data_IF_814510834698
#
_entry.id   IF_814510834698
#
_cell.length_a   1.000
_cell.length_b   1.000
_cell.length_c   1.000
_cell.angle_alpha   90.00
_cell.angle_beta   90.00
_cell.angle_gamma   90.00
#
_symmetry.space_group_name_H-M   'P 1'
#
loop_
_entity.id
_entity.type
_entity.pdbx_description
1 polymer ?
#
# COMPACT_ATOMS: atom_id res chain seq x y z
N UNK A 1 -17.27 23.75 18.75
CA UNK A 1 -17.23 22.50 18.58
C UNK A 1 -17.40 21.86 17.08
N UNK A 2 -17.38 20.94 16.73
CA UNK A 2 -17.70 20.31 15.60
C UNK A 2 -19.02 20.33 15.06
N UNK A 3 -19.56 20.87 14.08
CA UNK A 3 -21.21 21.25 13.99
C UNK A 3 -21.62 20.07 13.20
N UNK A 4 -20.77 19.90 12.29
CA UNK A 4 -21.24 19.03 10.79
C UNK A 4 -20.74 17.71 10.81
N UNK A 5 -20.68 17.24 12.26
CA UNK A 5 -20.56 15.78 12.30
C UNK A 5 -21.78 15.05 12.25
N UNK A 6 -22.22 13.47 11.87
CA UNK A 6 -23.32 12.49 11.73
C UNK A 6 -22.44 11.48 12.29
N UNK A 7 -23.81 10.32 12.91
CA UNK A 7 -23.13 9.31 12.93
C UNK A 7 -23.50 7.96 12.13
N UNK A 8 -23.19 6.82 12.30
CA UNK A 8 -23.49 5.94 11.07
C UNK A 8 -24.93 5.48 12.29
N UNK A 9 -25.94 5.29 11.72
CA UNK A 9 -27.34 4.66 12.73
C UNK A 9 -27.16 3.42 12.96
N UNK A 10 -27.17 2.19 13.77
CA UNK A 10 -27.23 1.26 14.44
C UNK A 10 -25.04 0.72 14.80
N UNK A 11 -24.61 1.79 14.88
CA UNK A 11 -23.29 1.43 14.99
C UNK A 11 -22.78 0.73 13.49
N UNK A 12 -21.37 0.19 13.96
CA UNK A 12 -20.19 -0.58 12.78
C UNK A 12 -21.07 -2.14 13.14
N UNK A 13 -21.18 -2.95 11.91
CA UNK A 13 -21.63 -4.40 12.23
C UNK A 13 -20.35 -4.64 11.48
N UNK A 14 -20.22 -6.69 11.85
CA UNK A 14 -19.66 -7.19 11.02
C UNK A 14 -20.22 -7.35 9.38
N UNK A 15 -21.24 -7.31 9.56
CA UNK A 15 -22.41 -7.72 8.31
C UNK A 15 -22.89 -6.11 7.41
N UNK A 16 -21.80 -5.40 6.50
CA UNK A 16 -21.88 -4.69 6.15
C UNK A 16 -22.51 -3.93 5.15
N UNK A 17 -23.22 -4.75 4.73
CA UNK A 17 -23.79 -5.05 3.04
C UNK A 17 -25.37 -4.36 3.14
N UNK A 18 -25.57 -3.57 4.68
CA UNK A 18 -26.64 -3.19 4.62
C UNK A 18 -26.71 -1.68 5.03
N UNK A 19 -26.14 -0.71 4.09
CA UNK A 19 -26.25 0.77 4.55
C UNK A 19 -26.96 1.34 3.94
N UNK A 20 -28.38 0.92 3.63
CA UNK A 20 -29.84 1.44 3.05
C UNK A 20 -29.73 3.35 3.44
N UNK A 21 -29.43 2.94 4.82
CA UNK A 21 -29.70 4.94 4.85
C UNK A 21 -28.64 5.65 4.21
N UNK A 22 -27.59 5.07 4.42
CA UNK A 22 -26.71 5.59 3.34
C UNK A 22 -27.15 6.06 1.99
N UNK A 23 -27.81 5.06 1.38
CA UNK A 23 -28.02 4.98 -0.03
C UNK A 23 -29.01 6.15 -0.44
N UNK A 24 -30.03 6.69 1.25
CA UNK A 24 -31.07 7.32 1.15
C UNK A 24 -30.83 8.53 1.34
N UNK A 25 -29.42 8.92 1.56
CA UNK A 25 -28.50 10.18 1.80
C UNK A 25 -27.18 10.71 1.15
N UNK A 26 -27.03 9.55 -0.02
CA UNK A 26 -25.78 9.94 -1.16
C UNK A 26 -25.66 11.17 -1.74
N UNK A 27 -26.69 11.56 -2.12
CA UNK A 27 -26.45 13.03 -2.45
C UNK A 27 -26.09 14.20 -1.60
N UNK A 28 -26.68 14.08 0.21
CA UNK A 28 -25.91 14.76 0.70
C UNK A 28 -24.05 14.98 0.86
N UNK A 29 -23.56 13.89 0.31
CA UNK A 29 -22.22 13.77 0.41
C UNK A 29 -21.41 14.24 -0.84
N UNK A 30 -22.44 14.36 -1.93
CA UNK A 30 -21.95 14.40 -3.93
C UNK A 30 -21.23 15.98 -3.47
N UNK A 31 -21.44 16.55 -2.94
CA UNK A 31 -20.65 18.83 -2.64
C UNK A 31 -19.95 18.54 -1.85
N UNK A 32 -19.24 17.14 -0.93
CA UNK A 32 -18.54 17.35 -0.42
C UNK A 32 -16.64 17.42 -0.63
N UNK A 33 -15.84 18.58 -0.36
CA UNK A 33 -14.88 18.48 -0.80
C UNK A 33 -13.61 17.03 0.17
N UNK A 34 -14.31 17.44 1.47
CA UNK A 34 -13.39 16.44 2.42
C UNK A 34 -14.71 16.01 3.05
N UNK A 35 -14.62 14.83 3.43
CA UNK A 35 -15.10 13.64 4.36
C UNK A 35 -14.53 12.75 5.32
N UNK A 36 -14.42 13.05 6.79
CA UNK A 36 -13.58 12.75 7.50
C UNK A 36 -14.35 12.04 8.36
N UNK A 37 -13.78 10.17 8.36
CA UNK A 37 -14.03 8.91 8.64
C UNK A 37 -13.43 8.58 10.04
N UNK A 38 -14.35 9.08 10.99
CA UNK A 38 -14.01 8.36 12.55
C UNK A 38 -14.38 7.61 13.25
N UNK A 39 -14.46 6.04 12.46
CA UNK A 39 -14.71 5.19 13.00
C UNK A 39 -13.81 3.89 14.13
N UNK A 40 -14.63 3.17 15.03
CA UNK A 40 -13.82 2.46 15.58
C UNK A 40 -12.80 1.63 15.20
N UNK A 41 -11.65 1.78 16.16
CA UNK A 41 -10.62 0.83 15.69
C UNK A 41 -10.74 -0.79 15.96
N UNK A 42 -11.88 -0.85 15.99
CA UNK A 42 -11.88 -2.75 15.98
C UNK A 42 -12.67 -2.92 14.48
N UNK A 43 -12.30 -4.80 14.30
CA UNK A 43 -13.19 -5.42 13.26
C UNK A 43 -14.02 -4.56 12.29
N UNK A 44 -14.79 -4.54 13.18
CA UNK A 44 -16.53 -4.06 12.55
C UNK A 44 -16.43 -2.71 12.55
N UNK A 45 -15.60 -1.75 12.81
CA UNK A 45 -15.31 -0.16 12.50
C UNK A 45 -14.62 -0.36 11.24
N UNK A 46 -13.32 -0.94 11.24
CA UNK A 46 -12.68 -1.00 9.73
C UNK A 46 -13.60 -1.38 8.38
N UNK A 47 -14.19 -2.83 8.84
CA UNK A 47 -15.22 -2.83 7.71
C UNK A 47 -15.87 -1.93 7.37
N UNK A 48 -17.04 -1.38 8.32
CA UNK A 48 -17.48 -0.20 7.85
C UNK A 48 -16.58 1.25 7.57
N UNK A 49 -15.59 1.42 7.56
CA UNK A 49 -14.77 2.44 6.99
C UNK A 49 -14.53 1.79 5.70
N UNK A 50 -13.99 0.62 5.26
CA UNK A 50 -13.99 0.16 4.24
C UNK A 50 -14.81 0.37 2.81
N UNK A 51 -16.63 0.17 3.66
CA UNK A 51 -17.55 0.08 2.94
C UNK A 51 -18.06 1.47 2.65
N UNK A 52 -17.58 2.14 3.86
CA UNK A 52 -18.12 4.04 3.83
C UNK A 52 -17.35 4.32 2.21
N UNK A 53 -15.73 4.22 2.19
CA UNK A 53 -14.92 4.35 1.35
C UNK A 53 -15.61 4.21 0.23
N UNK A 54 -15.10 2.91 0.03
CA UNK A 54 -16.00 2.41 -1.26
C UNK A 54 -17.39 2.90 -1.84
N UNK A 55 -17.86 3.80 -0.99
CA UNK A 55 -19.12 4.26 -1.82
C UNK A 55 -19.03 5.81 -1.73
N UNK A 56 -18.85 6.26 -0.88
CA UNK A 56 -18.72 7.96 -1.18
C UNK A 56 -17.74 8.27 -1.88
N UNK A 57 -16.40 7.34 -2.31
CA UNK A 57 -15.03 7.82 -2.92
C UNK A 57 -14.13 8.01 -1.68
N UNK A 58 -12.50 7.62 -2.79
CA UNK A 58 -11.18 7.68 -1.92
C UNK A 58 -11.11 8.60 -2.18
N UNK A 59 -11.17 9.33 -3.10
CA UNK A 59 -10.89 10.75 -3.34
C UNK A 59 -10.90 11.87 -2.15
N UNK A 60 -12.51 11.53 -1.37
CA UNK A 60 -12.65 12.67 -1.16
C UNK A 60 -12.88 12.57 0.38
N UNK A 61 -12.52 11.29 0.66
CA UNK A 61 -12.25 10.56 1.80
C UNK A 61 -10.85 10.52 3.04
N UNK A 62 -11.00 11.00 3.85
CA UNK A 62 -10.08 10.87 4.95
C UNK A 62 -10.30 10.08 6.64
N UNK A 63 -9.02 9.57 7.11
CA UNK A 63 -9.12 8.71 7.85
C UNK A 63 -8.33 9.78 8.95
N UNK A 64 -9.48 9.81 10.29
CA UNK A 64 -8.99 10.14 11.61
C UNK A 64 -8.69 8.88 12.49
N UNK A 65 -7.01 8.46 12.99
CA UNK A 65 -7.01 7.56 13.71
C UNK A 65 -6.72 8.25 15.32
N UNK A 66 -7.05 6.59 16.04
CA UNK A 66 -7.51 7.29 17.77
C UNK A 66 -5.79 6.69 18.16
N UNK A 67 -5.20 6.14 18.07
CA UNK A 67 -3.99 5.88 18.38
C UNK A 67 -4.09 4.61 19.22
N UNK A 68 -3.74 4.86 20.41
CA UNK A 68 -4.09 3.78 21.13
C UNK A 68 -5.75 3.93 22.33
N UNK A 69 -6.48 4.61 21.71
CA UNK A 69 -7.36 4.37 21.54
C UNK A 69 -8.67 3.90 20.90
N UNK A 70 -10.36 2.92 21.33
CA UNK A 70 -10.77 2.45 20.41
C UNK A 70 -11.51 3.35 19.67
N UNK A 71 -11.69 4.62 20.02
CA UNK A 71 -12.85 5.46 19.47
C UNK A 71 -12.21 6.99 20.02
N UNK A 72 -13.44 7.97 19.34
CA UNK A 72 -12.68 9.24 19.69
C UNK A 72 -13.56 9.75 20.99
N UNK A 73 -14.77 8.76 21.60
CA UNK A 73 -14.89 9.09 22.78
C UNK A 73 -14.05 8.96 23.60
N UNK A 74 -13.32 7.94 23.47
CA UNK A 74 -12.10 7.13 24.43
C UNK A 74 -10.64 7.88 24.71
N UNK A 75 -10.75 8.45 23.38
CA UNK A 75 -10.01 9.52 22.91
C UNK A 75 -10.01 11.20 23.85
N UNK A 76 -11.37 11.21 23.46
CA UNK A 76 -11.50 12.65 24.14
C UNK A 76 -11.40 12.64 25.43
N UNK A 77 -12.26 11.57 26.48
CA UNK A 77 -11.75 11.68 27.77
C UNK A 77 -10.57 11.34 28.19
N UNK A 78 -9.65 10.82 27.13
CA UNK A 78 -8.02 10.83 27.81
C UNK A 78 -7.26 11.89 27.54
N UNK A 79 -7.12 12.69 26.43
CA UNK A 79 -6.78 13.64 26.04
C UNK A 79 -7.59 15.20 25.85
N UNK A 80 -8.47 14.78 25.88
CA UNK A 80 -9.46 16.19 25.90
C UNK A 80 -9.68 16.67 24.58
N UNK A 81 -10.58 17.84 25.08
CA UNK A 81 -11.57 18.43 23.57
C UNK A 81 -10.86 18.59 22.56
N UNK A 82 -9.28 19.60 22.77
CA UNK A 82 -8.71 20.63 21.62
C UNK A 82 -7.84 19.49 21.40
N UNK A 83 -7.48 18.38 21.56
CA UNK A 83 -6.50 16.95 21.14
C UNK A 83 -7.55 16.50 20.06
N UNK A 84 -8.48 16.05 20.32
CA UNK A 84 -9.34 15.53 19.53
C UNK A 84 -9.54 16.11 17.92
N UNK A 85 -10.00 17.52 18.24
CA UNK A 85 -10.16 18.53 17.14
C UNK A 85 -8.80 18.70 16.28
N UNK A 86 -7.56 18.87 17.06
CA UNK A 86 -6.49 18.64 16.56
C UNK A 86 -6.46 17.25 15.52
N UNK A 87 -6.86 16.18 16.16
CA UNK A 87 -6.96 14.75 15.48
C UNK A 87 -7.74 14.59 14.07
N UNK A 88 -9.05 15.39 14.78
CA UNK A 88 -10.11 15.35 13.46
C UNK A 88 -9.50 16.11 12.48
N UNK A 89 -9.04 17.00 12.71
CA UNK A 89 -8.57 18.54 11.77
C UNK A 89 -7.53 18.17 10.99
N UNK A 90 -6.43 17.10 11.23
CA UNK A 90 -5.58 16.41 10.74
C UNK A 90 -5.08 15.34 10.01
N UNK A 91 -6.90 14.30 9.98
CA UNK A 91 -7.01 13.58 9.45
C UNK A 91 -6.03 13.22 7.75
N UNK A 92 -5.84 11.79 7.77
CA UNK A 92 -5.32 11.81 6.62
C UNK A 92 -5.91 11.36 5.12
N UNK A 93 -5.48 11.96 4.43
CA UNK A 93 -6.33 11.03 2.95
C UNK A 93 -6.15 9.72 3.25
N UNK A 94 -7.13 8.53 2.63
CA UNK A 94 -7.36 7.66 2.14
C UNK A 94 -5.98 7.37 1.08
N UNK A 95 -5.64 6.32 1.15
CA UNK A 95 -4.20 5.59 0.25
C UNK A 95 -5.06 5.37 -0.69
N UNK A 96 -4.92 5.85 -1.73
CA UNK A 96 -5.30 5.48 -3.65
C UNK A 96 -4.41 4.69 -3.53
N UNK A 97 -5.26 2.97 -4.01
CA UNK A 97 -4.64 1.89 -4.51
C UNK A 97 -3.81 2.38 -5.66
N UNK A 98 -2.85 1.95 -5.82
CA UNK A 98 -1.64 1.71 -6.70
C UNK A 98 -1.59 3.06 -7.22
N UNK A 99 -1.26 4.09 -6.41
CA UNK A 99 -0.78 5.52 -6.51
C UNK A 99 0.17 5.62 -5.08
N UNK A 100 1.28 5.71 -6.07
CA UNK A 100 2.52 5.89 -4.35
C UNK A 100 3.19 7.43 -4.71
N UNK A 101 3.09 7.97 -3.18
CA UNK A 101 3.67 9.49 -3.21
C UNK A 101 5.23 9.42 -2.90
N UNK A 102 5.45 10.75 -3.91
CA UNK A 102 7.04 10.52 -3.41
C UNK A 102 7.28 10.64 -2.12
N UNK A 103 6.94 10.65 -1.26
CA UNK A 103 7.48 10.56 -0.06
C UNK A 103 7.28 8.83 0.89
N UNK A 104 6.71 8.71 -0.10
CA UNK A 104 6.17 6.60 0.04
C UNK A 104 7.61 5.77 -0.80
N UNK A 105 8.31 6.35 -1.95
CA UNK A 105 9.47 6.01 -2.01
C UNK A 105 11.15 7.20 -2.04
N UNK A 106 10.75 8.14 -0.92
CA UNK A 106 12.19 9.14 -0.75
C UNK A 106 13.13 8.35 -0.57
N UNK A 107 13.09 7.19 0.61
CA UNK A 107 14.10 6.41 0.89
C UNK A 107 14.96 5.71 -0.50
N UNK A 108 14.14 5.16 -1.15
CA UNK A 108 14.45 4.43 -2.19
C UNK A 108 14.95 5.41 -3.23
N UNK A 109 14.24 6.75 -3.49
CA UNK A 109 15.12 7.08 -4.65
C UNK A 109 16.44 7.93 -4.15
N UNK A 110 16.52 8.21 -2.25
CA UNK A 110 17.53 9.08 -1.87
C UNK A 110 18.64 7.95 -2.14
N UNK A 111 18.30 6.54 -2.03
CA UNK A 111 19.24 5.49 -2.14
C UNK A 111 20.01 5.04 -3.30
N UNK A 112 19.20 5.31 -4.31
CA UNK A 112 19.36 5.54 -5.97
C UNK A 112 20.51 6.32 -6.56
N UNK A 113 20.12 7.75 -5.63
CA UNK A 113 20.96 8.79 -6.15
C UNK A 113 22.61 8.53 -5.33
N UNK A 114 22.53 8.10 -3.99
CA UNK A 114 23.46 8.05 -3.39
C UNK A 114 24.51 6.47 -4.02
N UNK A 115 23.96 5.61 -4.15
CA UNK A 115 24.50 4.33 -4.63
C UNK A 115 24.72 4.16 -5.73
N UNK A 116 23.78 4.70 -6.63
CA UNK A 116 23.48 4.17 -7.76
C UNK A 116 22.31 2.76 -8.16
N UNK A 117 22.35 1.70 -8.95
CA UNK A 117 21.48 0.38 -8.97
C UNK A 117 22.35 -0.54 -8.12
N UNK A 118 21.65 -1.13 -7.34
CA UNK A 118 22.18 -2.15 -6.72
C UNK A 118 22.55 -3.00 -7.60
N UNK A 119 24.02 -3.80 -7.64
CA UNK A 119 24.61 -4.74 -8.35
C UNK A 119 23.51 -6.10 -8.44
N UNK A 120 23.08 -6.49 -9.81
CA UNK A 120 22.10 -7.83 -9.66
C UNK A 120 23.07 -9.02 -9.49
N UNK A 121 22.36 -9.83 -9.72
CA UNK A 121 22.66 -11.55 -9.37
C UNK A 121 24.10 -11.33 -10.23
N UNK A 122 24.91 -12.53 -9.85
CA UNK A 122 25.96 -12.30 -10.93
C UNK A 122 26.44 -14.50 -11.12
N UNK A 123 26.19 -14.72 -12.05
CA UNK A 123 26.50 -16.10 -12.31
C UNK A 123 27.87 -16.84 -11.68
N UNK A 124 29.22 -16.10 -11.88
CA UNK A 124 30.56 -16.29 -11.69
C UNK A 124 31.20 -16.26 -12.49
N UNK A 125 30.66 -16.04 -13.65
CA UNK A 125 31.63 -15.82 -15.27
C UNK A 125 32.45 -14.26 -15.00
N UNK A 126 33.29 -14.27 -14.54
CA UNK A 126 34.24 -12.59 -14.34
C UNK A 126 34.29 -11.89 -15.63
N UNK A 127 34.09 -12.26 -16.80
CA UNK A 127 34.44 -11.62 -18.00
C UNK A 127 32.82 -11.29 -18.82
N UNK A 128 31.63 -12.15 -17.97
CA UNK A 128 29.94 -12.04 -18.32
C UNK A 128 29.73 -10.99 -17.51
N UNK A 129 30.09 -11.57 -16.00
CA UNK A 129 29.66 -10.75 -14.93
C UNK A 129 29.79 -9.46 -14.84
N UNK A 130 30.87 -8.48 -15.51
CA UNK A 130 31.68 -7.35 -15.88
C UNK A 130 30.20 -6.37 -16.68
N UNK A 131 29.47 -6.93 -17.51
CA UNK A 131 28.74 -7.05 -18.72
C UNK A 131 27.24 -7.29 -18.38
N UNK A 132 27.21 -8.01 -17.81
CA UNK A 132 25.53 -8.45 -17.44
C UNK A 132 25.31 -9.04 -16.08
N UNK A 133 24.37 -8.75 -15.62
CA UNK A 133 23.67 -9.15 -14.14
C UNK A 133 22.16 -9.45 -14.67
N UNK A 134 21.92 -10.03 -13.21
CA UNK A 134 20.53 -9.98 -13.63
C UNK A 134 19.97 -10.21 -12.10
N UNK A 135 18.35 -9.84 -12.38
CA UNK A 135 17.43 -9.28 -11.26
C UNK A 135 16.30 -9.90 -11.42
N UNK A 136 15.40 -10.22 -10.06
CA UNK A 136 14.46 -10.95 -9.80
C UNK A 136 13.48 -10.55 -10.74
N UNK A 137 12.13 -11.24 -11.53
CA UNK A 137 11.22 -10.92 -11.99
C UNK A 137 11.98 -10.77 -13.55
N UNK A 138 13.04 -10.51 -14.00
CA UNK A 138 13.30 -10.63 -14.95
C UNK A 138 13.32 -11.45 -16.16
N UNK A 139 12.23 -11.22 -17.50
CA UNK A 139 12.60 -12.39 -18.55
C UNK A 139 13.99 -12.20 -18.98
N UNK A 140 14.33 -13.62 -19.46
CA UNK A 140 15.75 -12.86 -20.39
C UNK A 140 15.70 -14.28 -21.47
N UNK A 141 15.91 -13.54 -22.73
CA UNK A 141 15.73 -14.29 -23.88
C UNK A 141 16.99 -14.74 -24.37
N UNK A 142 17.80 -15.60 -24.63
CA UNK A 142 19.21 -16.27 -25.39
C UNK A 142 19.06 -16.68 -26.70
N UNK A 143 19.10 -16.08 -27.93
CA UNK A 143 19.24 -16.65 -28.85
C UNK A 143 20.30 -16.91 -29.38
N UNK A 144 20.26 -17.50 -30.64
CA UNK A 144 21.92 -17.46 -31.69
C UNK A 144 21.79 -18.77 -32.49
N UNK A 145 22.49 -19.36 -33.36
CA UNK A 145 22.36 -20.40 -34.30
C UNK A 145 22.33 -21.50 -34.07
N UNK A 146 21.64 -22.62 -34.24
CA UNK A 146 21.76 -23.70 -34.11
C UNK A 146 22.85 -24.39 -33.62
N UNK A 147 23.42 -25.46 -32.58
CA UNK A 147 24.79 -25.99 -31.92
C UNK A 147 25.49 -24.84 -31.84
N UNK A 148 25.32 -23.55 -31.28
CA UNK A 148 26.16 -22.81 -31.17
C UNK A 148 26.31 -22.74 -29.16
N UNK A 149 25.96 -23.72 -28.65
CA UNK A 149 26.48 -24.00 -27.33
C UNK A 149 24.95 -23.41 -26.22
N UNK A 150 24.12 -22.64 -26.77
CA UNK A 150 23.08 -21.81 -25.96
C UNK A 150 22.68 -22.53 -24.43
N UNK A 151 22.15 -23.79 -24.81
CA UNK A 151 21.69 -24.43 -23.89
C UNK A 151 22.83 -25.09 -22.54
N UNK A 152 24.16 -24.80 -22.90
CA UNK A 152 25.19 -25.19 -22.09
C UNK A 152 25.48 -23.82 -21.89
N UNK A 153 25.27 -22.73 -22.20
CA UNK A 153 25.76 -21.80 -21.71
C UNK A 153 24.41 -21.26 -20.63
N UNK A 154 23.22 -21.74 -20.73
CA UNK A 154 22.21 -21.63 -19.82
C UNK A 154 21.99 -22.61 -18.58
N UNK A 155 22.41 -23.12 -19.01
CA UNK A 155 22.94 -24.61 -17.76
C UNK A 155 24.07 -24.10 -16.94
N UNK A 156 25.04 -23.55 -17.21
CA UNK A 156 26.10 -23.05 -16.56
C UNK A 156 25.75 -21.66 -15.90
N UNK A 157 24.53 -20.80 -16.41
CA UNK A 157 24.24 -20.03 -15.74
C UNK A 157 23.53 -20.31 -14.50
N UNK A 158 22.89 -21.19 -14.71
CA UNK A 158 21.75 -21.64 -13.41
C UNK A 158 22.68 -22.61 -12.43
N UNK A 159 23.71 -23.14 -12.94
CA UNK A 159 24.62 -23.90 -11.96
C UNK A 159 25.30 -22.56 -11.30
N UNK A 160 25.82 -21.61 -11.85
CA UNK A 160 26.37 -20.14 -10.77
C UNK A 160 25.38 -19.83 -10.13
N UNK A 161 24.23 -19.11 -10.40
CA UNK A 161 23.04 -18.68 -9.62
C UNK A 161 22.74 -19.99 -8.43
N UNK A 162 22.69 -21.10 -8.47
CA UNK A 162 22.46 -22.30 -7.22
C UNK A 162 23.23 -21.97 -6.46
N UNK A 163 24.93 -22.01 -6.92
CA UNK A 163 25.79 -22.09 -6.53
C UNK A 163 26.13 -20.70 -5.46
N UNK A 164 25.91 -19.27 -6.25
CA UNK A 164 25.98 -18.22 -5.42
C UNK A 164 25.26 -17.93 -4.69
N UNK A 165 23.93 -18.02 -4.45
CA UNK A 165 22.55 -17.43 -4.08
C UNK A 165 21.13 -18.41 -3.77
N UNK A 166 21.91 -19.93 -3.58
CA UNK A 166 20.78 -21.30 -3.48
C UNK A 166 19.97 -21.12 -4.14
N UNK A 167 19.34 -20.33 -5.47
CA UNK A 167 18.17 -20.63 -6.29
C UNK A 167 17.77 -21.83 -6.72
N UNK A 168 16.25 -21.96 -7.23
CA UNK A 168 15.70 -23.42 -7.35
C UNK A 168 15.44 -23.19 -8.70
N UNK A 169 16.02 -24.49 -9.71
CA UNK A 169 15.48 -23.77 -11.02
C UNK A 169 14.45 -25.37 -11.24
N UNK A 170 13.73 -24.58 -12.28
CA UNK A 170 13.04 -25.76 -12.82
C UNK A 170 13.27 -25.46 -14.54
N UNK A 171 12.68 -26.82 -15.22
CA UNK A 171 13.06 -26.68 -16.15
C UNK A 171 11.98 -26.93 -17.45
#
# INVERSE_FOLDING_TARGET
>A
GITNAISVPNGATLNTNNLEYLDSCIDYFEDKDKIILAVDTDEAGQSLQGELIRRLGSEVCYIATFEDCKDANEYLVKYGKEKLSERISGAKPVPLENVTTFRDIEDEVTDFVRNGFKPGFQVGLANFDQIFSTYTGQFITVTGIPSSGKSDFVDQMVVGYNQNYGWKTAF
#
